data_IF_307034009783
#
_entry.id   IF_307034009783
#
_cell.length_a   1.000
_cell.length_b   1.000
_cell.length_c   1.000
_cell.angle_alpha   90.00
_cell.angle_beta   90.00
_cell.angle_gamma   90.00
#
_symmetry.space_group_name_H-M   'P 1'
#
loop_
_entity.id
_entity.type
_entity.pdbx_description
1 polymer ?
#
# COMPACT_ATOMS: atom_id res chain seq x y z
N UNK A 1 -7.66 -67.85 -68.92
CA UNK A 1 -9.11 -67.14 -69.36
C UNK A 1 -8.75 -66.24 -67.84
N UNK A 2 -8.38 -65.04 -67.72
CA UNK A 2 -8.17 -64.26 -66.54
C UNK A 2 -9.02 -62.81 -66.51
N UNK A 3 -9.75 -63.12 -65.22
CA UNK A 3 -10.69 -61.65 -65.44
C UNK A 3 -9.47 -60.13 -64.82
N UNK A 4 -9.59 -59.55 -65.65
CA UNK A 4 -9.26 -58.08 -65.29
C UNK A 4 -10.60 -57.37 -64.01
N UNK A 5 -9.40 -56.78 -62.82
CA UNK A 5 -9.90 -56.56 -61.64
C UNK A 5 -10.12 -54.99 -61.84
N UNK A 6 -10.95 -53.79 -61.94
CA UNK A 6 -10.87 -52.65 -62.44
C UNK A 6 -11.22 -52.33 -61.44
N UNK A 7 -9.94 -51.22 -60.76
CA UNK A 7 -9.92 -50.56 -59.50
C UNK A 7 -10.31 -48.84 -59.80
N UNK A 8 -11.33 -49.21 -58.56
CA UNK A 8 -12.13 -47.32 -58.71
C UNK A 8 -11.55 -46.68 -57.48
N UNK A 9 -11.05 -45.28 -57.93
CA UNK A 9 -10.34 -44.72 -56.82
C UNK A 9 -10.85 -44.06 -56.37
N UNK A 10 -11.54 -43.72 -55.56
CA UNK A 10 -12.37 -42.80 -54.33
C UNK A 10 -11.79 -41.47 -54.05
N UNK A 11 -12.29 -40.25 -54.70
CA UNK A 11 -11.71 -38.85 -54.20
C UNK A 11 -12.31 -38.26 -52.70
N UNK A 12 -12.25 -38.51 -52.38
CA UNK A 12 -12.10 -37.46 -50.70
C UNK A 12 -12.55 -36.01 -50.59
N UNK A 13 -13.46 -35.38 -50.96
CA UNK A 13 -13.42 -33.78 -50.95
C UNK A 13 -13.12 -33.97 -49.19
N UNK A 14 -12.24 -33.07 -48.56
CA UNK A 14 -12.49 -32.13 -47.78
C UNK A 14 -12.79 -31.13 -47.87
N UNK A 15 -14.08 -30.94 -47.00
CA UNK A 15 -14.13 -29.63 -46.76
C UNK A 15 -14.34 -29.26 -45.47
N UNK A 16 -13.57 -28.02 -45.82
CA UNK A 16 -12.75 -26.87 -44.90
C UNK A 16 -14.33 -26.24 -44.52
N UNK A 17 -14.03 -26.51 -42.67
CA UNK A 17 -14.98 -26.32 -41.78
C UNK A 17 -14.26 -24.75 -41.26
N UNK A 18 -15.15 -23.72 -41.34
CA UNK A 18 -15.47 -22.08 -41.10
C UNK A 18 -14.26 -22.65 -39.42
N UNK A 19 -13.49 -21.49 -39.51
CA UNK A 19 -12.83 -21.74 -38.22
C UNK A 19 -13.57 -20.55 -36.61
N UNK A 20 -14.09 -21.66 -35.99
CA UNK A 20 -14.57 -21.16 -34.42
C UNK A 20 -14.75 -20.02 -34.29
N UNK A 21 -15.62 -19.38 -33.91
CA UNK A 21 -15.12 -17.77 -33.74
C UNK A 21 -14.66 -17.67 -32.37
N UNK A 22 -13.47 -16.76 -32.54
CA UNK A 22 -12.37 -16.28 -31.52
C UNK A 22 -13.25 -15.97 -30.38
N UNK A 23 -12.92 -16.08 -29.17
CA UNK A 23 -13.84 -15.33 -28.11
C UNK A 23 -13.43 -13.56 -28.23
N UNK A 24 -14.60 -13.57 -28.03
CA UNK A 24 -14.35 -12.01 -28.21
C UNK A 24 -13.74 -11.69 -26.99
N UNK A 25 -12.65 -10.56 -26.60
CA UNK A 25 -12.38 -9.86 -25.43
C UNK A 25 -13.29 -9.44 -24.72
N UNK A 26 -13.21 -9.10 -23.59
CA UNK A 26 -14.03 -8.28 -22.29
C UNK A 26 -14.48 -6.95 -23.32
N UNK A 27 -15.55 -6.74 -23.21
CA UNK A 27 -16.56 -5.71 -23.81
C UNK A 27 -15.51 -4.28 -22.99
N UNK A 28 -15.14 -3.64 -23.72
CA UNK A 28 -14.28 -2.02 -23.12
C UNK A 28 -15.85 -1.55 -22.62
N UNK A 29 -16.76 -1.43 -23.10
CA UNK A 29 -18.06 -0.56 -22.64
C UNK A 29 -18.87 -1.11 -21.58
N UNK A 30 -18.11 -2.57 -21.07
CA UNK A 30 -18.59 -3.00 -19.90
C UNK A 30 -17.90 -1.96 -18.48
N UNK A 31 -19.45 -1.60 -17.89
CA UNK A 31 -19.33 -1.15 -16.41
C UNK A 31 -17.80 -1.70 -15.69
N UNK A 32 -17.21 -1.06 -15.36
CA UNK A 32 -15.94 -1.37 -14.05
C UNK A 32 -16.49 -1.55 -13.19
N UNK A 33 -16.63 -2.67 -12.44
CA UNK A 33 -16.93 -3.47 -10.94
C UNK A 33 -15.68 -2.92 -10.41
N UNK A 34 -16.22 -2.22 -8.94
CA UNK A 34 -14.95 -2.12 -8.11
C UNK A 34 -15.16 -2.36 -7.12
N UNK A 35 -16.17 -3.15 -6.56
CA UNK A 35 -15.92 -4.05 -5.57
C UNK A 35 -17.26 -3.38 -4.40
N UNK A 36 -17.00 -3.45 -3.44
CA UNK A 36 -18.26 -2.91 -2.26
C UNK A 36 -18.21 -1.51 -1.76
N UNK A 37 -18.52 -0.87 -1.42
CA UNK A 37 -18.58 0.65 -1.13
C UNK A 37 -17.59 1.39 0.32
N UNK A 38 -18.10 -0.22 1.04
CA UNK A 38 -17.53 -0.16 2.57
C UNK A 38 -17.30 -1.81 2.73
N UNK A 39 -16.26 -2.42 3.87
CA UNK A 39 -16.44 -3.25 4.13
C UNK A 39 -16.09 -3.03 5.56
N UNK A 40 -16.49 -3.37 7.00
CA UNK A 40 -16.47 -3.10 8.14
C UNK A 40 -15.54 -4.75 8.66
N UNK A 41 -14.00 -3.86 9.27
CA UNK A 41 -13.22 -4.78 9.91
C UNK A 41 -13.38 -5.23 11.43
N UNK A 42 -13.25 -6.13 11.81
CA UNK A 42 -12.90 -6.46 13.32
C UNK A 42 -11.86 -6.37 13.60
N UNK A 43 -11.55 -5.11 13.87
CA UNK A 43 -9.98 -4.87 13.54
C UNK A 43 -9.76 -3.22 13.09
N UNK A 44 -8.45 -2.62 13.59
CA UNK A 44 -8.13 -1.20 13.44
C UNK A 44 -7.24 -1.28 12.06
N UNK A 45 -8.15 -0.90 10.50
CA UNK A 45 -6.62 -0.82 9.54
C UNK A 45 -5.70 0.77 9.29
N UNK A 46 -4.43 0.64 9.55
CA UNK A 46 -3.57 1.68 8.87
C UNK A 46 -2.62 1.22 7.89
N UNK A 47 -1.66 0.93 7.56
CA UNK A 47 -1.32 0.73 6.21
C UNK A 47 -1.90 0.11 5.51
N UNK A 48 -2.08 0.09 4.06
CA UNK A 48 -2.78 -0.44 3.23
C UNK A 48 -1.61 -0.77 1.87
N UNK A 49 -1.19 -2.21 1.33
CA UNK A 49 -0.86 -1.99 0.59
C UNK A 49 -1.47 -2.90 -0.60
N UNK A 50 -1.23 -2.32 -1.95
CA UNK A 50 -2.02 -3.20 -3.23
C UNK A 50 -1.04 -3.66 -3.85
N UNK A 51 -1.13 -5.14 -3.95
CA UNK A 51 -0.27 -6.02 -5.10
C UNK A 51 -1.28 -6.33 -6.23
N UNK A 52 -0.73 -5.88 -7.30
CA UNK A 52 -1.19 -5.56 -8.51
C UNK A 52 -1.53 -6.58 -9.04
N UNK A 53 -0.07 -7.60 -9.37
CA UNK A 53 0.23 -8.61 -9.74
C UNK A 53 -0.76 -9.73 -9.34
N UNK A 54 -1.06 -9.87 -7.78
CA UNK A 54 -1.60 -10.97 -6.91
C UNK A 54 -3.07 -10.27 -7.04
N UNK A 55 -4.15 -9.41 -7.58
CA UNK A 55 -5.15 -8.45 -7.08
C UNK A 55 -5.40 -9.00 -5.83
N UNK A 56 -4.53 -8.42 -5.02
CA UNK A 56 -4.48 -8.53 -3.29
C UNK A 56 -4.40 -7.08 -2.52
N UNK A 57 -5.45 -6.54 -1.91
CA UNK A 57 -4.73 -5.58 -0.84
C UNK A 57 -4.26 -6.38 0.17
N UNK A 58 -3.45 -5.83 1.35
CA UNK A 58 -2.74 -6.06 2.32
C UNK A 58 -3.09 -4.97 3.02
N UNK A 59 -3.25 -5.67 4.42
CA UNK A 59 -4.15 -4.24 5.53
C UNK A 59 -3.16 -4.95 6.74
N UNK A 60 -2.82 -3.68 7.10
CA UNK A 60 -2.02 -3.57 8.67
C UNK A 60 -3.27 -3.41 9.48
N UNK A 61 -3.82 -4.73 10.28
CA UNK A 61 -4.51 -4.54 11.10
C UNK A 61 -4.30 -4.30 12.70
N UNK A 62 -3.76 -3.18 13.12
CA UNK A 62 -3.09 -2.34 14.53
C UNK A 62 -3.81 -3.13 15.16
N UNK A 63 -4.85 -2.99 15.52
CA UNK A 63 -5.55 -3.33 17.44
C UNK A 63 -4.88 -4.60 17.13
N UNK A 64 -5.25 -5.63 16.24
CA UNK A 64 -4.93 -6.97 16.07
C UNK A 64 -3.38 -7.61 16.15
N UNK A 65 -2.53 -6.48 15.89
CA UNK A 65 -1.46 -7.46 15.92
C UNK A 65 -1.40 -8.23 14.59
N UNK A 66 -1.98 -7.97 13.00
CA UNK A 66 -1.72 -8.69 12.34
C UNK A 66 -2.07 -8.56 10.60
N UNK A 67 -1.24 -9.31 10.08
CA UNK A 67 -1.83 -9.13 8.55
C UNK A 67 -3.31 -9.43 7.64
N UNK A 68 -3.89 -8.81 7.48
CA UNK A 68 -5.32 -9.25 6.37
C UNK A 68 -4.81 -8.97 5.38
N UNK A 69 -6.01 -9.89 4.51
CA UNK A 69 -5.61 -9.48 3.04
C UNK A 69 -7.56 -9.14 2.52
N UNK A 70 -7.68 -8.73 1.38
CA UNK A 70 -8.50 -8.55 0.49
C UNK A 70 -8.36 -8.59 -1.09
N UNK A 71 -9.38 -9.64 -1.08
CA UNK A 71 -9.87 -9.88 -2.66
C UNK A 71 -10.82 -9.84 -3.48
N UNK A 72 -11.49 -9.69 -4.36
CA UNK A 72 -13.00 -9.67 -4.83
C UNK A 72 -13.57 -10.84 -4.59
N UNK A 73 -13.14 -11.80 -5.00
CA UNK A 73 -13.04 -13.25 -5.00
C UNK A 73 -13.45 -13.90 -3.45
N UNK A 74 -12.59 -13.41 -2.36
CA UNK A 74 -12.21 -14.13 -1.25
C UNK A 74 -12.90 -13.21 0.01
N UNK A 75 -12.89 -11.81 -0.75
CA UNK A 75 -13.07 -11.05 0.99
C UNK A 75 -11.61 -10.82 1.58
N UNK A 76 -12.29 -10.60 3.09
CA UNK A 76 -11.28 -10.66 4.40
C UNK A 76 -10.92 -11.86 4.09
N UNK A 77 -9.58 -11.98 4.68
CA UNK A 77 -8.93 -12.99 5.37
C UNK A 77 -7.65 -12.68 5.65
N UNK A 78 -7.38 -13.83 6.87
CA UNK A 78 -5.72 -13.40 7.51
C UNK A 78 -4.61 -14.25 7.42
N UNK A 79 -3.47 -13.33 6.88
CA UNK A 79 -2.51 -13.72 6.20
C UNK A 79 -1.84 -13.80 7.20
N UNK A 80 -1.23 -13.57 8.73
CA UNK A 80 -1.05 -13.74 9.23
C UNK A 80 -0.65 -13.48 10.64
N UNK A 81 -0.61 -14.04 12.03
CA UNK A 81 -0.41 -12.90 13.23
C UNK A 81 1.41 -12.95 13.08
N UNK A 82 1.49 -11.10 13.49
CA UNK A 82 3.23 -10.85 13.80
C UNK A 82 3.33 -11.29 15.10
N UNK A 83 4.83 -11.55 15.18
CA UNK A 83 5.30 -11.24 16.29
C UNK A 83 4.87 -10.97 17.63
N UNK A 84 4.99 -11.08 19.19
CA UNK A 84 4.24 -10.70 20.11
C UNK A 84 4.48 -9.02 20.00
N UNK A 85 3.19 -7.85 20.26
CA UNK A 85 3.36 -6.71 20.25
C UNK A 85 3.82 -6.10 21.37
N UNK A 86 4.48 -5.47 21.35
CA UNK A 86 5.39 -4.89 22.72
C UNK A 86 4.65 -4.03 23.54
N UNK A 87 4.75 -3.91 24.85
CA UNK A 87 3.81 -3.87 26.07
C UNK A 87 3.13 -2.53 25.67
N UNK A 88 3.41 -1.67 25.54
CA UNK A 88 2.39 -0.32 24.75
C UNK A 88 1.29 -0.59 23.75
N UNK A 89 1.67 -2.26 23.22
CA UNK A 89 0.50 -2.22 22.31
C UNK A 89 1.19 -2.15 20.64
N UNK A 90 0.51 -2.52 19.73
CA UNK A 90 1.16 -2.58 18.40
C UNK A 90 1.29 -1.85 17.59
N UNK A 91 0.56 -1.01 17.27
CA UNK A 91 0.94 0.51 16.78
C UNK A 91 1.39 0.22 15.16
N UNK A 92 0.81 -0.49 14.29
CA UNK A 92 1.25 -1.02 13.24
C UNK A 92 1.01 0.66 12.38
N UNK A 93 1.51 0.46 11.79
CA UNK A 93 2.06 1.88 10.33
C UNK A 93 1.49 0.79 8.99
N UNK A 94 2.67 1.69 8.15
CA UNK A 94 2.83 1.25 6.73
C UNK A 94 3.35 -0.42 6.94
N UNK A 95 3.31 -0.67 5.15
CA UNK A 95 3.41 -2.32 5.07
C UNK A 95 3.79 -2.26 3.71
N UNK A 96 4.72 -3.23 3.15
CA UNK A 96 4.95 -3.44 1.89
C UNK A 96 5.01 -4.96 1.38
N UNK A 97 5.16 -5.73 0.95
CA UNK A 97 5.34 -6.89 0.10
C UNK A 97 6.80 -6.97 -0.89
N UNK A 98 7.51 -7.58 -0.49
CA UNK A 98 9.02 -7.71 -1.41
C UNK A 98 8.57 -8.65 -2.50
N UNK A 99 9.68 -8.62 -3.37
CA UNK A 99 9.65 -9.16 -4.32
C UNK A 99 9.63 -10.93 -4.12
N UNK A 100 10.25 -11.47 -3.26
CA UNK A 100 10.32 -13.06 -2.29
C UNK A 100 9.11 -13.07 -1.78
N UNK A 101 8.00 -12.46 -1.52
CA UNK A 101 7.03 -12.16 -1.22
C UNK A 101 6.82 -12.05 0.22
N UNK A 102 7.54 -11.15 1.54
CA UNK A 102 7.73 -10.70 2.25
C UNK A 102 6.97 -9.98 2.66
N UNK A 103 6.39 -9.92 3.90
CA UNK A 103 5.42 -9.12 3.95
C UNK A 103 6.53 -7.97 5.33
N UNK A 104 6.33 -7.00 5.16
CA UNK A 104 7.69 -5.98 5.98
C UNK A 104 6.14 -4.82 6.64
N UNK A 105 6.18 -4.85 7.82
CA UNK A 105 5.15 -3.73 8.68
C UNK A 105 6.07 -3.09 9.53
N UNK A 106 5.62 -2.07 10.04
CA UNK A 106 6.53 -1.02 10.74
C UNK A 106 5.83 -0.57 12.29
N UNK A 107 6.26 -0.52 13.28
CA UNK A 107 5.63 -0.71 14.17
C UNK A 107 5.87 1.07 15.16
N UNK A 108 4.64 1.55 15.48
CA UNK A 108 4.66 3.14 15.88
C UNK A 108 6.07 3.06 17.30
N UNK A 109 5.25 1.98 18.05
CA UNK A 109 5.73 1.57 19.60
C UNK A 109 6.25 3.01 20.64
N UNK A 110 5.46 3.86 19.84
CA UNK A 110 5.38 5.08 21.54
C UNK A 110 6.43 5.95 21.94
N UNK A 111 7.76 5.44 21.24
CA UNK A 111 9.24 5.94 21.58
C UNK A 111 9.59 5.27 22.31
N UNK A 112 9.13 4.07 22.68
CA UNK A 112 9.75 3.11 23.57
C UNK A 112 9.71 1.69 23.23
N UNK A 113 9.40 1.39 21.93
CA UNK A 113 9.44 0.05 21.60
C UNK A 113 9.24 -0.19 20.01
N UNK A 114 9.64 1.23 19.32
CA UNK A 114 9.50 1.38 17.78
C UNK A 114 10.28 0.22 16.89
N UNK A 115 9.67 -0.64 15.85
CA UNK A 115 10.35 -1.93 15.35
C UNK A 115 9.76 -1.97 13.66
N UNK A 116 10.18 -3.06 13.08
CA UNK A 116 10.06 -3.46 11.98
C UNK A 116 9.94 -5.48 12.11
N UNK A 117 8.67 -5.31 11.56
CA UNK A 117 8.32 -7.18 11.61
C UNK A 117 8.36 -7.53 10.38
N UNK A 118 8.42 -8.94 9.84
CA UNK A 118 8.08 -9.35 8.66
C UNK A 118 7.23 -10.45 8.95
N UNK A 119 6.71 -10.81 7.57
CA UNK A 119 6.20 -12.53 7.72
C UNK A 119 6.77 -12.99 6.61
N UNK A 120 7.96 -13.85 6.45
CA UNK A 120 8.28 -14.51 5.30
C UNK A 120 7.07 -15.21 4.74
N UNK A 121 7.26 -15.60 3.12
CA UNK A 121 6.76 -16.85 2.74
C UNK A 121 5.96 -18.15 2.94
N UNK A 122 7.25 -18.56 3.88
CA UNK A 122 6.64 -19.92 4.24
C UNK A 122 6.04 -19.46 5.54
N UNK A 123 5.30 -18.35 5.83
CA UNK A 123 4.64 -18.07 7.33
C UNK A 123 5.46 -17.84 8.38
N UNK A 124 6.73 -18.06 8.35
CA UNK A 124 8.05 -17.80 9.65
C UNK A 124 7.63 -15.98 9.63
N UNK A 125 7.70 -16.06 11.11
CA UNK A 125 7.29 -14.62 11.47
C UNK A 125 8.95 -13.82 12.30
N UNK A 126 9.37 -12.67 11.93
CA UNK A 126 10.40 -12.13 12.89
C UNK A 126 10.50 -10.59 13.09
N UNK A 127 11.43 -9.96 14.15
CA UNK A 127 11.61 -8.83 14.10
C UNK A 127 12.92 -8.42 13.90
N UNK A 128 13.08 -6.96 13.01
CA UNK A 128 14.73 -6.40 12.63
C UNK A 128 15.59 -6.18 13.75
N UNK A 129 16.47 -6.57 13.97
CA UNK A 129 17.02 -6.64 14.79
C UNK A 129 17.95 -5.36 14.79
N UNK A 130 18.53 -4.78 16.20
CA UNK A 130 19.28 -3.90 16.35
C UNK A 130 18.65 -2.26 16.27
N UNK A 131 17.58 -1.74 15.92
CA UNK A 131 16.61 -1.17 15.59
C UNK A 131 16.45 -0.20 17.47
N UNK A 132 16.36 1.18 16.66
CA UNK A 132 16.37 2.24 18.03
C UNK A 132 15.26 2.34 18.61
N UNK A 133 14.85 1.43 19.54
CA UNK A 133 13.31 2.01 20.43
C UNK A 133 12.83 3.46 20.38
N UNK A 134 13.38 4.02 20.40
CA UNK A 134 12.94 5.62 20.56
C UNK A 134 12.33 6.11 19.34
N UNK A 135 12.24 5.47 17.76
CA UNK A 135 12.10 6.33 16.96
C UNK A 135 10.80 5.67 16.48
N UNK A 136 9.68 6.69 16.55
CA UNK A 136 8.59 6.19 16.30
C UNK A 136 8.34 6.25 14.49
N UNK A 137 7.84 4.72 14.08
CA UNK A 137 8.39 4.75 12.46
C UNK A 137 6.55 4.39 11.96
N UNK A 138 6.61 5.00 11.06
CA UNK A 138 5.16 5.00 10.49
C UNK A 138 4.31 4.80 9.05
N UNK A 139 5.61 5.12 8.23
CA UNK A 139 5.73 5.29 6.79
C UNK A 139 6.46 4.16 6.25
N UNK A 140 6.33 3.07 5.66
CA UNK A 140 7.20 2.42 4.66
C UNK A 140 7.00 2.00 3.25
N UNK A 141 8.26 2.01 2.50
CA UNK A 141 7.88 2.00 1.02
C UNK A 141 9.41 1.19 1.00
N UNK A 142 9.10 0.75 -0.57
CA UNK A 142 10.12 -0.15 -1.24
C UNK A 142 10.08 0.57 -2.19
N UNK A 143 11.57 0.89 -2.76
CA UNK A 143 11.97 1.19 -3.97
C UNK A 143 12.19 -0.10 -5.12
N UNK A 144 11.97 0.34 -6.52
CA UNK A 144 12.54 -0.29 -7.23
C UNK A 144 14.14 -1.13 -7.04
N UNK A 145 15.41 -0.90 -6.45
CA UNK A 145 16.30 -1.69 -6.39
C UNK A 145 16.12 -2.75 -5.60
N UNK A 146 14.90 -3.12 -4.73
CA UNK A 146 14.70 -3.44 -3.14
C UNK A 146 14.88 -2.65 -2.29
N UNK A 147 15.34 -1.48 -1.74
CA UNK A 147 15.43 -0.63 -0.72
C UNK A 147 14.10 -0.22 0.09
N UNK A 148 14.29 -0.67 0.92
CA UNK A 148 12.92 -0.50 2.27
C UNK A 148 13.95 1.00 2.40
N UNK A 149 12.82 2.07 2.51
CA UNK A 149 12.96 3.49 3.20
C UNK A 149 11.96 3.41 4.32
N UNK A 150 12.09 3.74 5.13
CA UNK A 150 11.49 3.99 6.78
C UNK A 150 11.30 5.59 7.26
N UNK A 151 9.90 5.99 7.21
CA UNK A 151 9.87 7.10 7.71
C UNK A 151 9.78 7.57 9.54
N UNK A 152 10.34 8.18 10.13
CA UNK A 152 10.23 8.39 11.90
C UNK A 152 10.50 9.61 12.34
N UNK A 153 9.91 9.53 13.79
CA UNK A 153 10.18 10.70 14.50
C UNK A 153 10.70 10.46 15.38
N UNK A 154 11.51 10.98 16.63
CA UNK A 154 12.21 11.12 17.75
C UNK A 154 11.12 12.49 18.57
N UNK A 155 10.81 12.16 20.06
CA UNK A 155 10.85 13.40 20.81
C UNK A 155 12.10 13.75 21.86
N UNK A 156 12.62 15.15 20.96
CA UNK A 156 13.59 15.87 22.01
C UNK A 156 12.72 17.39 22.52
N UNK A 157 13.30 17.09 23.75
CA UNK A 157 12.70 18.50 24.60
C UNK A 157 11.43 18.56 24.36
N UNK A 158 10.64 17.71 23.80
CA UNK A 158 8.85 17.68 23.50
C UNK A 158 8.66 18.01 22.76
N UNK A 159 9.89 18.00 21.76
CA UNK A 159 9.73 18.56 20.28
C UNK A 159 9.91 17.33 19.24
N UNK A 160 9.05 17.18 17.96
CA UNK A 160 8.75 16.23 17.24
C UNK A 160 10.29 16.48 16.64
N UNK A 161 11.35 15.23 15.82
CA UNK A 161 12.77 15.21 15.26
C UNK A 161 12.60 14.47 14.12
N UNK A 162 12.15 14.47 13.32
CA UNK A 162 11.81 13.55 12.11
C UNK A 162 12.93 13.81 11.31
N UNK A 163 12.97 11.84 10.21
CA UNK A 163 13.83 11.55 9.32
C UNK A 163 13.49 10.39 8.60
N UNK A 164 13.63 10.36 7.59
CA UNK A 164 13.61 8.97 6.67
C UNK A 164 14.92 8.29 6.66
N UNK A 165 14.96 7.14 6.57
CA UNK A 165 15.86 6.06 6.96
C UNK A 165 15.95 4.95 5.80
N UNK A 166 17.09 4.99 5.01
CA UNK A 166 17.48 3.32 4.06
C UNK A 166 17.09 2.27 5.45
N UNK A 167 16.42 1.00 5.35
CA UNK A 167 16.47 -0.08 6.13
C UNK A 167 16.96 -1.21 5.11
N UNK A 168 17.37 -2.44 6.40
CA UNK A 168 17.67 -3.53 5.53
C UNK A 168 16.54 -4.48 6.81
N UNK A 169 16.35 -5.39 6.49
CA UNK A 169 16.08 -6.51 7.31
C UNK A 169 17.05 -7.29 8.66
N UNK A 170 18.19 -7.06 7.87
CA UNK A 170 19.06 -7.19 8.79
C UNK A 170 19.58 -6.60 10.01
N UNK A 171 18.78 -5.45 10.13
CA UNK A 171 19.21 -4.41 11.39
C UNK A 171 19.90 -2.86 10.98
N UNK A 172 20.17 -2.79 9.85
CA UNK A 172 20.53 -1.69 8.96
C UNK A 172 19.82 -0.63 8.85
N UNK A 173 19.98 1.17 9.93
CA UNK A 173 19.24 2.05 9.20
C UNK A 173 19.58 3.17 9.40
N UNK A 174 20.11 3.80 8.21
CA UNK A 174 20.98 4.55 7.48
C UNK A 174 19.96 5.74 7.44
N UNK A 175 20.22 6.82 8.26
CA UNK A 175 19.66 8.33 8.05
C UNK A 175 19.70 8.88 6.73
N UNK A 176 18.49 8.88 5.53
CA UNK A 176 19.10 9.96 4.30
C UNK A 176 17.94 11.04 3.74
N UNK A 177 17.59 11.38 4.87
CA UNK A 177 16.43 12.48 4.88
C UNK A 177 16.36 13.25 6.64
N UNK A 178 16.73 14.36 6.61
CA UNK A 178 16.67 14.86 8.31
C UNK A 178 15.97 16.46 8.19
N UNK A 179 16.26 17.01 9.45
CA UNK A 179 15.34 18.42 9.64
C UNK A 179 13.85 17.96 9.25
N UNK A 180 13.33 17.16 9.38
CA UNK A 180 11.50 16.57 9.15
C UNK A 180 10.80 17.07 10.68
N UNK A 181 9.56 17.77 10.87
CA UNK A 181 8.53 17.67 11.96
C UNK A 181 8.11 16.02 12.57
N UNK A 182 7.44 15.94 11.66
CA UNK A 182 6.53 14.84 11.83
C UNK A 182 6.20 13.76 10.41
N UNK A 183 7.25 13.01 10.24
CA UNK A 183 7.49 12.28 8.66
C UNK A 183 6.05 11.19 8.98
N UNK A 184 5.11 11.05 7.85
CA UNK A 184 4.30 10.04 8.33
C UNK A 184 4.20 8.94 7.36
N UNK A 185 4.25 9.49 5.97
CA UNK A 185 4.37 8.67 4.65
C UNK A 185 5.50 8.69 4.01
N UNK A 186 5.99 8.11 3.30
CA UNK A 186 7.05 7.91 2.41
C UNK A 186 7.06 6.96 0.57
N UNK A 187 6.91 7.18 0.23
CA UNK A 187 6.61 6.79 -1.17
C UNK A 187 7.92 6.90 -2.63
N UNK A 188 8.16 5.69 -2.98
CA UNK A 188 8.82 6.14 -4.46
C UNK A 188 7.74 5.85 -5.68
N UNK A 189 7.83 6.82 -6.46
CA UNK A 189 7.19 7.38 -7.77
C UNK A 189 8.39 7.77 -8.57
N UNK A 190 8.74 6.78 -10.07
CA UNK A 190 9.60 6.80 -10.72
C UNK A 190 10.88 7.00 -10.45
N UNK A 191 11.89 8.57 -10.04
CA UNK A 191 13.16 8.70 -9.68
C UNK A 191 13.34 8.95 -8.28
N UNK A 192 12.22 9.25 -7.60
CA UNK A 192 11.27 10.80 -6.61
C UNK A 192 10.75 9.72 -5.08
N UNK A 193 11.73 9.98 -4.48
CA UNK A 193 11.06 10.27 -2.66
C UNK A 193 10.04 11.31 -2.88
N UNK A 194 9.13 10.70 -2.35
CA UNK A 194 8.01 11.15 -1.58
C UNK A 194 7.65 11.21 -0.06
N UNK A 195 7.45 12.26 0.74
CA UNK A 195 7.69 12.18 2.01
C UNK A 195 6.86 13.30 2.84
N UNK A 196 5.40 12.75 3.33
CA UNK A 196 4.38 13.69 4.14
C UNK A 196 4.85 13.95 5.41
N UNK A 197 4.84 15.08 6.08
CA UNK A 197 5.06 15.32 7.16
C UNK A 197 4.17 16.20 7.92
N UNK A 198 3.10 15.14 8.95
CA UNK A 198 2.12 15.65 9.01
C UNK A 198 1.72 17.07 9.90
N UNK A 199 3.08 17.34 10.45
CA UNK A 199 3.23 18.67 11.82
C UNK A 199 3.27 20.02 10.52
N UNK A 200 4.42 19.42 9.73
CA UNK A 200 4.68 20.42 8.84
C UNK A 200 3.67 20.20 8.10
N UNK A 201 2.64 20.20 7.52
CA UNK A 201 1.49 20.70 6.48
C UNK A 201 1.96 20.24 5.34
N UNK A 202 2.96 19.68 4.84
CA UNK A 202 3.88 19.03 3.77
C UNK A 202 4.04 18.35 2.70
N UNK A 203 4.69 17.91 1.81
CA UNK A 203 4.87 16.76 0.87
C UNK A 203 6.25 17.31 0.70
N UNK A 204 7.07 16.24 0.93
CA UNK A 204 8.10 17.17 0.11
C UNK A 204 8.66 15.85 -1.02
N UNK A 205 9.73 16.41 -1.87
CA UNK A 205 10.11 15.41 -2.91
C UNK A 205 11.21 15.79 -2.93
N UNK A 206 12.24 14.15 -3.31
CA UNK A 206 13.44 14.43 -3.30
C UNK A 206 14.03 13.43 -4.35
N UNK A 207 15.12 13.87 -5.11
CA UNK A 207 15.66 12.42 -5.88
C UNK A 207 16.35 11.14 -5.21
N UNK A 208 15.89 10.41 -5.73
CA UNK A 208 15.74 8.80 -4.78
C UNK A 208 17.36 8.79 -4.70
N UNK A 209 17.84 9.19 -5.95
CA UNK A 209 19.75 8.83 -5.60
C UNK A 209 20.31 9.71 -5.23
N UNK A 210 19.83 10.92 -4.39
CA UNK A 210 20.12 12.10 -3.66
C UNK A 210 19.53 12.67 -2.63
N UNK A 211 18.77 11.68 -1.79
CA UNK A 211 17.70 11.99 -0.87
C UNK A 211 17.52 13.30 0.16
N UNK A 212 18.93 13.58 0.78
CA UNK A 212 19.17 15.01 1.29
C UNK A 212 18.45 16.25 0.34
N UNK A 213 19.03 16.17 -0.95
CA UNK A 213 18.30 17.18 -1.78
C UNK A 213 16.92 17.64 -2.25
N UNK A 214 16.26 17.30 -0.99
CA UNK A 214 14.93 17.65 -1.07
C UNK A 214 14.28 18.55 -0.88
N UNK A 215 12.78 19.03 -1.48
CA UNK A 215 12.25 20.26 -1.99
C UNK A 215 10.59 20.13 -1.33
N UNK A 216 9.90 21.14 -1.12
CA UNK A 216 8.39 21.43 -0.82
C UNK A 216 8.04 20.88 -2.04
N UNK A 217 7.05 19.87 -2.22
CA UNK A 217 6.44 19.80 -3.27
C UNK A 217 4.97 20.02 -3.26
N UNK A 218 4.36 19.87 -1.84
CA UNK A 218 3.09 20.17 -1.77
C UNK A 218 3.07 20.82 -0.70
N UNK A 219 1.71 21.61 -0.06
CA UNK A 219 1.21 22.13 1.12
C UNK A 219 -0.38 21.53 2.04
N UNK A 220 -0.43 21.13 2.29
CA UNK A 220 -2.12 20.49 2.69
C UNK A 220 -1.95 20.38 4.14
N UNK A 221 -3.30 20.28 4.74
CA UNK A 221 -3.28 20.16 6.47
C UNK A 221 -3.17 18.63 6.66
N UNK A 222 -1.80 18.37 7.51
CA UNK A 222 -1.76 17.06 8.27
C UNK A 222 -2.05 15.76 7.35
N UNK A 223 -1.25 16.06 6.21
CA UNK A 223 -1.30 14.61 5.56
C UNK A 223 -0.55 13.65 6.14
N UNK A 224 -1.50 12.53 6.08
CA UNK A 224 -0.63 10.77 6.48
C UNK A 224 -0.40 10.02 5.33
N UNK A 225 -0.57 8.77 5.54
CA UNK A 225 0.11 7.97 4.72
C UNK A 225 0.16 8.56 3.44
N UNK A 226 1.11 7.86 2.23
CA UNK A 226 0.98 8.28 1.07
C UNK A 226 0.40 7.17 -0.26
N UNK A 227 -0.09 7.08 -1.10
CA UNK A 227 -0.07 6.25 -2.09
C UNK A 227 0.29 6.80 -3.20
N UNK A 228 0.78 6.49 -4.35
CA UNK A 228 1.00 6.78 -5.92
C UNK A 228 -0.98 6.67 -6.81
N UNK A 229 -1.60 7.59 -7.11
CA UNK A 229 -2.59 7.64 -7.48
C UNK A 229 -2.54 7.26 -9.13
N UNK A 230 -3.82 7.74 -10.02
CA UNK A 230 -3.62 7.77 -11.62
C UNK A 230 -2.84 8.76 -11.89
N UNK A 231 -2.24 8.25 -13.16
CA UNK A 231 -1.52 9.58 -13.80
C UNK A 231 -0.47 10.39 -13.09
N UNK A 232 0.03 9.86 -12.11
CA UNK A 232 1.40 9.94 -11.14
C UNK A 232 1.02 11.16 -10.31
N UNK A 233 -0.14 10.91 -9.80
CA UNK A 233 -0.56 11.55 -8.90
C UNK A 233 0.11 11.07 -7.58
N UNK A 234 -0.13 11.31 -6.28
CA UNK A 234 0.23 11.06 -4.93
C UNK A 234 -1.17 11.14 -4.24
N UNK A 235 -2.12 10.55 -3.44
CA UNK A 235 -3.16 10.59 -3.13
C UNK A 235 -2.30 10.36 -1.16
N UNK A 236 -3.24 10.87 -0.37
CA UNK A 236 -2.89 11.09 1.10
C UNK A 236 -4.31 11.25 1.74
N UNK A 237 -4.71 10.19 2.96
CA UNK A 237 -5.22 10.58 3.95
C UNK A 237 -5.17 11.76 4.50
N UNK A 238 -5.69 13.04 5.52
CA UNK A 238 -6.12 13.87 6.12
C UNK A 238 -6.59 13.47 7.64
N UNK A 239 -6.30 14.19 8.92
CA UNK A 239 -6.73 14.09 10.04
C UNK A 239 -7.76 15.05 10.39
N UNK A 240 -8.54 15.57 9.11
CA UNK A 240 -9.43 16.23 8.68
C UNK A 240 -10.40 15.46 8.58
N UNK A 241 -10.69 14.24 8.17
CA UNK A 241 -11.39 13.44 7.07
C UNK A 241 -11.67 13.53 5.79
N UNK A 242 -10.60 13.87 5.30
CA UNK A 242 -10.09 14.19 3.86
C UNK A 242 -9.04 13.49 3.16
N UNK A 243 -9.66 13.38 1.85
CA UNK A 243 -8.47 12.31 0.83
C UNK A 243 -8.30 13.66 -0.09
N UNK A 244 -6.96 13.74 -0.05
CA UNK A 244 -6.31 14.47 -1.14
C UNK A 244 -6.09 13.61 -2.53
N UNK A 245 -5.63 14.51 -4.04
CA UNK A 245 -4.96 14.47 -4.63
C UNK A 245 -4.15 15.57 -4.68
N UNK A 246 -3.00 14.77 -5.30
CA UNK A 246 -1.43 15.94 -5.05
C UNK A 246 -1.48 15.52 -7.00
N UNK A 247 -1.30 16.27 -7.56
CA UNK A 247 -0.95 16.45 -9.69
C UNK A 247 0.62 16.58 -8.90
N UNK A 248 1.12 15.54 -10.57
CA UNK A 248 2.33 16.34 -10.56
C UNK A 248 3.09 17.07 -10.46
N UNK A 249 2.33 18.03 -10.59
CA UNK A 249 2.71 19.97 -10.54
C UNK A 249 3.08 19.96 -9.05
N UNK A 250 2.39 19.21 -8.24
CA UNK A 250 1.97 19.97 -6.85
C UNK A 250 1.00 20.49 -5.94
N UNK A 251 -0.10 20.62 -6.94
CA UNK A 251 -1.38 21.11 -7.11
C UNK A 251 -1.97 20.05 -6.14
N UNK A 252 -2.88 20.93 -5.07
CA UNK A 252 -3.56 19.79 -4.43
C UNK A 252 -5.34 20.02 -4.78
N UNK A 253 -5.92 19.20 -4.48
CA UNK A 253 -7.27 18.87 -4.37
C UNK A 253 -8.03 18.44 -3.80
N UNK A 254 -9.18 18.31 -3.01
CA UNK A 254 -9.75 17.47 -2.46
C UNK A 254 -10.48 16.32 -3.19
N UNK A 255 -10.48 15.19 -3.14
CA UNK A 255 -10.49 13.86 -3.97
C UNK A 255 -11.75 13.40 -3.27
N UNK A 256 -12.15 13.26 -2.15
CA UNK A 256 -13.43 12.88 -1.59
C UNK A 256 -13.51 13.37 0.21
N UNK A 257 -14.27 13.36 1.06
CA UNK A 257 -14.90 13.84 2.83
C UNK A 257 -15.40 13.20 3.36
N UNK A 258 -15.78 13.23 4.52
CA UNK A 258 -16.66 12.62 5.33
C UNK A 258 -16.51 11.36 5.91
N UNK A 259 -14.75 11.27 5.99
CA UNK A 259 -13.99 10.02 6.76
C UNK A 259 -13.84 10.63 8.13
N UNK A 260 -13.94 9.60 9.25
CA UNK A 260 -13.34 9.66 10.51
C UNK A 260 -11.96 10.28 10.36
N UNK A 261 -10.91 8.97 10.34
CA UNK A 261 -9.64 9.33 10.02
C UNK A 261 -8.98 8.62 8.89
N UNK A 262 -9.48 9.38 7.70
CA UNK A 262 -8.64 8.45 6.89
C UNK A 262 -6.74 8.22 6.75
N UNK A 263 -6.12 7.27 7.23
CA UNK A 263 -4.68 6.82 7.18
C UNK A 263 -4.08 6.42 6.15
N UNK A 264 -4.09 5.06 5.96
CA UNK A 264 -3.39 4.47 4.56
C UNK A 264 -4.62 4.19 3.24
N UNK A 265 -3.73 4.23 2.25
CA UNK A 265 -4.67 4.63 1.43
C UNK A 265 -3.68 3.25 0.27
N UNK A 266 -4.53 2.71 -0.65
CA UNK A 266 -4.03 2.24 -1.77
C UNK A 266 -5.15 1.97 -3.03
N UNK A 267 -3.89 2.48 -4.53
CA UNK A 267 -4.52 2.34 -5.78
C UNK A 267 -4.96 1.23 -6.46
N UNK A 268 -5.79 0.72 -6.82
CA UNK A 268 -6.32 -0.21 -7.92
C UNK A 268 -6.34 0.44 -9.15
N UNK A 269 -5.20 0.40 -10.10
CA UNK A 269 -5.34 1.00 -11.47
C UNK A 269 -6.21 0.46 -12.52
N UNK A 270 -6.14 -1.39 -12.30
CA UNK A 270 -6.83 -1.55 -13.36
C UNK A 270 -8.45 -1.54 -13.04
N UNK A 271 -8.92 -1.68 -12.01
CA UNK A 271 -10.12 -1.23 -11.72
C UNK A 271 -10.60 0.23 -10.80
N UNK A 272 -9.36 1.14 -11.51
CA UNK A 272 -9.97 2.57 -11.28
C UNK A 272 -9.98 3.19 -9.52
N UNK A 273 -9.82 2.23 -8.55
CA UNK A 273 -10.42 2.63 -7.27
C UNK A 273 -9.57 2.65 -6.33
N UNK A 274 -9.69 3.60 -5.74
CA UNK A 274 -8.95 3.68 -4.04
C UNK A 274 -9.34 3.26 -2.50
N UNK A 275 -8.89 2.27 -2.37
CA UNK A 275 -8.89 1.63 -0.70
C UNK A 275 -8.95 2.91 0.06
N UNK A 276 -9.16 2.77 0.94
CA UNK A 276 -9.12 4.20 2.66
C UNK A 276 -9.11 2.95 3.78
N UNK A 277 -8.07 3.34 4.53
CA UNK A 277 -8.35 2.47 5.87
C UNK A 277 -8.92 3.99 6.87
N UNK A 278 -10.27 3.92 7.06
CA UNK A 278 -10.99 4.76 7.49
C UNK A 278 -11.21 4.33 9.08
N UNK A 279 -10.24 5.13 9.98
CA UNK A 279 -9.97 4.99 11.17
C UNK A 279 -10.65 5.25 12.09
N UNK A 280 -11.55 5.06 13.17
CA UNK A 280 -12.58 5.69 14.25
C UNK A 280 -11.36 6.38 15.38
N UNK A 281 -11.34 6.77 15.73
CA UNK A 281 -10.61 7.61 17.04
C UNK A 281 -11.37 7.59 18.16
N UNK A 282 -12.88 7.31 17.85
CA UNK A 282 -13.97 7.58 19.41
C UNK A 282 -14.19 6.20 19.48
N UNK A 283 -13.47 5.40 20.16
CA UNK A 283 -14.38 4.08 21.04
C UNK A 283 -15.82 4.03 22.07
N UNK A 284 -15.82 5.87 22.22
CA UNK A 284 -17.14 5.52 22.84
C UNK A 284 -18.46 5.83 22.53
N UNK A 285 -18.90 5.77 21.24
CA UNK A 285 -19.81 5.00 20.70
C UNK A 285 -19.78 4.28 20.04
N UNK A 286 -18.78 2.89 20.28
CA UNK A 286 -18.60 1.87 19.35
C UNK A 286 -17.75 1.76 18.60
N UNK A 287 -16.33 1.70 18.03
CA UNK A 287 -15.59 1.85 17.15
C UNK A 287 -16.14 1.02 16.05
N UNK A 288 -16.44 1.36 14.26
CA UNK A 288 -16.30 0.77 13.32
C UNK A 288 -15.11 1.54 12.50
N UNK A 289 -14.46 0.43 12.69
CA UNK A 289 -13.30 0.36 11.35
C UNK A 289 -13.80 0.06 10.01
N UNK A 290 -13.09 0.58 8.93
CA UNK A 290 -13.74 0.03 7.74
C UNK A 290 -12.55 0.54 6.96
N UNK A 291 -12.67 -0.43 5.94
CA UNK A 291 -11.83 -0.20 4.40
C UNK A 291 -13.67 0.19 3.83
N UNK A 292 -12.92 1.47 2.81
CA UNK A 292 -13.95 2.39 2.30
C UNK A 292 -12.98 1.84 0.83
N UNK A 293 -14.15 1.64 -0.59
CA UNK A 293 -13.74 1.65 -1.41
C UNK A 293 -14.67 2.68 -2.19
N UNK A 294 -13.67 3.79 -3.42
CA UNK A 294 -14.22 4.79 -4.09
C UNK A 294 -13.49 4.77 -5.00
N UNK A 295 -14.25 4.83 -6.40
CA UNK A 295 -13.84 5.03 -8.28
C UNK A 295 -12.89 6.31 -7.88
N UNK A 296 -11.65 6.51 -8.49
CA UNK A 296 -10.63 7.27 -9.02
C UNK A 296 -10.06 7.17 -9.74
N UNK A 297 -10.37 8.03 -11.21
CA UNK A 297 -9.91 8.04 -12.38
C UNK A 297 -8.53 8.55 -12.72
#
# INVERSE_FOLDING_TARGET
>A
MRPVFLAMCLLSLYACAPPAPTPSGPDPSAPIERGPKAISLDGDPNGLFWDAAGKTLYIADDQNNRVLKWTDAGGISLVAQLPPAPGNGPGLGDLVRMPDGTIVVVRFGGGTAGDVVFIRPDGTTGTVPGLKPERRRIGLTLAPDGQLYVAYFVRVNNANVGSVARLTLEGTEQEVIGALQKPVGVTVMGDSLFVSDQLAGKVYRAPLASPQDYTTHAALPSPDLLAVGPRGSLLTGSREGKVFSIAPSGEVSVLASGYQQPRGLAYDAENQRLFIADHDGDDSNGATYFLRIIPVE
#
